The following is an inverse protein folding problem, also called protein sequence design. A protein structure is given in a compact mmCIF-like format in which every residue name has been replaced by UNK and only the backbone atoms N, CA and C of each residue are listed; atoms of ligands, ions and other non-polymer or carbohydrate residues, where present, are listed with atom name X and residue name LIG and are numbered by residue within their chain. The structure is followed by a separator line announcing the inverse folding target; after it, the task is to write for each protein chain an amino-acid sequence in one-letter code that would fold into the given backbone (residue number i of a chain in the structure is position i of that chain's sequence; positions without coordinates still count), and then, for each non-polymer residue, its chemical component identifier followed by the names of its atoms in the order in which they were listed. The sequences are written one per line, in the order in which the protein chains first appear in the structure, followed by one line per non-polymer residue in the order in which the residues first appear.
data_IF_127366078568
#
_entry.id   IF_127366078568
#
_cell.length_a   1.000
_cell.length_b   1.000
_cell.length_c   1.000
_cell.angle_alpha   90.00
_cell.angle_beta   90.00
_cell.angle_gamma   90.00
#
_symmetry.space_group_name_H-M   'P 1'
#
loop_
_entity.id
_entity.type
_entity.pdbx_description
1 polymer ?
#
# COMPACT_ATOMS: atom_id res chain seq x y z
N UNK A 1 -21.39 -3.26 -31.62
CA UNK A 1 -22.48 -4.30 -32.07
C UNK A 1 -22.72 -4.36 -33.35
N UNK A 2 -23.59 -4.95 -33.89
CA UNK A 2 -23.98 -5.25 -35.22
C UNK A 2 -25.44 -3.89 -35.02
N UNK A 3 -25.44 -3.15 -36.20
CA UNK A 3 -26.52 -1.92 -36.34
C UNK A 3 -27.95 -2.38 -36.36
N UNK A 4 -28.09 -3.72 -37.37
CA UNK A 4 -29.44 -4.68 -37.08
C UNK A 4 -29.62 -4.28 -35.81
N UNK A 5 -28.94 -5.50 -34.88
CA UNK A 5 -29.32 -5.33 -33.24
C UNK A 5 -29.82 -4.37 -33.02
N UNK A 6 -29.22 -3.36 -33.11
CA UNK A 6 -28.95 -2.38 -32.09
C UNK A 6 -30.29 -1.45 -32.80
N UNK A 7 -30.81 -1.53 -33.63
CA UNK A 7 -32.23 -0.78 -34.16
C UNK A 7 -33.34 -1.73 -33.88
N UNK A 8 -33.32 -2.84 -34.15
CA UNK A 8 -34.45 -4.09 -33.47
C UNK A 8 -34.92 -3.52 -32.27
N UNK A 9 -33.48 -3.31 -31.15
CA UNK A 9 -33.71 -3.17 -29.74
C UNK A 9 -34.54 -1.50 -29.55
N UNK A 10 -33.88 -0.61 -30.54
CA UNK A 10 -34.81 0.74 -30.47
C UNK A 10 -35.93 0.82 -30.85
N UNK A 11 -36.81 -0.28 -31.94
CA UNK A 11 -37.65 -0.18 -32.52
C UNK A 11 -38.53 -1.05 -31.31
N UNK A 12 -37.88 -1.86 -30.28
CA UNK A 12 -38.83 -2.58 -29.81
C UNK A 12 -40.01 -2.08 -29.39
N UNK A 13 -41.97 -3.06 -29.43
CA UNK A 13 -42.68 -2.63 -29.40
C UNK A 13 -42.78 -2.22 -27.76
N UNK A 14 -43.46 -1.15 -27.10
CA UNK A 14 -44.28 -1.48 -25.65
C UNK A 14 -44.61 -2.59 -25.51
N UNK A 15 -44.77 -3.58 -24.80
CA UNK A 15 -45.35 -4.96 -24.12
C UNK A 15 -46.41 -4.51 -23.12
N UNK A 16 -47.32 -4.80 -23.84
CA UNK A 16 -49.14 -4.77 -23.56
C UNK A 16 -49.10 -6.20 -22.85
N UNK A 17 -48.13 -7.61 -22.94
CA UNK A 17 -48.75 -8.54 -22.23
C UNK A 17 -47.48 -9.40 -21.30
N UNK A 18 -47.61 -10.03 -20.33
CA UNK A 18 -46.71 -10.84 -19.65
C UNK A 18 -45.80 -11.55 -20.42
N UNK A 19 -46.30 -11.93 -21.25
CA UNK A 19 -45.92 -12.72 -23.17
C UNK A 19 -44.43 -11.89 -23.48
N UNK A 20 -45.09 -10.74 -24.20
CA UNK A 20 -44.21 -10.05 -24.27
C UNK A 20 -43.14 -9.41 -23.51
N UNK A 21 -43.63 -8.92 -22.33
CA UNK A 21 -42.72 -8.86 -21.23
C UNK A 21 -41.38 -9.47 -20.79
N UNK A 22 -41.54 -10.98 -21.07
CA UNK A 22 -40.44 -11.88 -20.74
C UNK A 22 -39.60 -11.83 -21.63
N UNK A 23 -40.45 -11.75 -23.00
CA UNK A 23 -39.15 -12.13 -24.17
C UNK A 23 -38.60 -10.51 -24.28
N UNK A 24 -38.91 -9.44 -24.06
CA UNK A 24 -38.14 -8.27 -23.36
C UNK A 24 -36.86 -8.34 -22.56
N UNK A 25 -37.34 -9.01 -21.55
CA UNK A 25 -36.56 -9.55 -20.16
C UNK A 25 -35.22 -10.27 -20.68
N UNK A 26 -36.03 -11.37 -21.33
CA UNK A 26 -34.86 -12.83 -21.97
C UNK A 26 -34.23 -12.16 -22.97
N UNK A 27 -34.38 -11.09 -23.85
CA UNK A 27 -33.38 -10.81 -24.54
C UNK A 27 -32.25 -9.66 -23.70
N UNK A 28 -32.52 -8.72 -23.46
CA UNK A 28 -31.95 -7.69 -22.09
C UNK A 28 -31.42 -8.44 -21.20
N UNK A 29 -32.11 -9.49 -20.94
CA UNK A 29 -31.35 -10.25 -19.70
C UNK A 29 -30.00 -11.26 -20.21
N UNK A 30 -30.10 -11.22 -21.50
CA UNK A 30 -29.05 -11.97 -21.77
C UNK A 30 -27.58 -11.07 -22.04
N UNK A 31 -28.01 -9.77 -22.12
CA UNK A 31 -27.04 -8.84 -21.78
C UNK A 31 -26.90 -8.01 -20.64
N UNK A 32 -26.82 -8.58 -19.67
CA UNK A 32 -27.26 -8.20 -18.22
C UNK A 32 -26.01 -8.05 -18.29
N UNK A 33 -24.77 -8.81 -18.15
CA UNK A 33 -23.45 -8.21 -17.98
C UNK A 33 -22.60 -7.13 -18.62
N UNK A 34 -23.19 -6.63 -19.59
CA UNK A 34 -22.83 -5.69 -20.07
C UNK A 34 -23.24 -4.11 -19.81
N UNK A 35 -24.68 -4.86 -18.76
CA UNK A 35 -25.53 -3.49 -18.64
C UNK A 35 -25.08 -2.85 -17.02
N UNK A 36 -24.31 -1.78 -16.78
CA UNK A 36 -24.15 -1.43 -15.23
C UNK A 36 -25.83 -1.08 -14.53
N UNK A 37 -25.58 -1.98 -13.54
CA UNK A 37 -27.08 -1.53 -12.30
C UNK A 37 -27.98 -2.03 -13.48
N UNK A 38 -27.91 -3.33 -14.18
CA UNK A 38 -28.83 -3.87 -15.15
C UNK A 38 -30.00 -4.24 -13.75
N UNK A 39 -30.03 -5.20 -12.81
CA UNK A 39 -30.64 -5.81 -11.65
C UNK A 39 -32.01 -4.56 -11.33
N UNK A 40 -30.86 -3.52 -11.00
CA UNK A 40 -31.93 -2.21 -9.91
C UNK A 40 -32.91 -1.61 -11.62
N UNK A 41 -32.64 -1.41 -12.90
CA UNK A 41 -33.04 -0.74 -14.30
C UNK A 41 -34.06 -1.37 -14.15
N UNK A 42 -34.04 -2.70 -14.00
CA UNK A 42 -34.75 -3.74 -14.44
C UNK A 42 -35.60 -4.14 -13.37
N UNK A 43 -35.68 -3.85 -12.18
CA UNK A 43 -36.56 -4.12 -11.20
C UNK A 43 -38.21 -4.21 -11.37
N UNK A 44 -38.80 -2.56 -11.70
CA UNK A 44 -40.10 -2.55 -12.11
C UNK A 44 -40.24 -3.33 -12.97
N UNK A 45 -39.96 -3.84 -13.95
CA UNK A 45 -40.43 -4.85 -15.05
C UNK A 45 -40.16 -6.06 -14.71
N UNK A 46 -39.63 -6.49 -13.93
CA UNK A 46 -39.30 -7.78 -12.90
C UNK A 46 -40.82 -8.09 -11.27
N UNK A 47 -40.95 -6.87 -11.11
CA UNK A 47 -42.45 -6.77 -10.69
C UNK A 47 -43.32 -7.49 -11.05
N UNK A 48 -43.51 -7.17 -12.37
CA UNK A 48 -44.75 -7.13 -13.29
C UNK A 48 -45.14 -8.58 -13.23
N UNK A 49 -44.09 -9.09 -13.39
CA UNK A 49 -43.64 -10.62 -13.91
C UNK A 49 -44.83 -11.52 -12.75
N UNK A 50 -45.09 -10.79 -10.97
CA UNK A 50 -45.79 -11.92 -10.02
C UNK A 50 -47.08 -11.60 -10.35
N UNK A 51 -47.78 -12.74 -9.83
CA UNK A 51 -48.69 -12.69 -9.94
C UNK A 51 -49.80 -11.73 -10.11
N UNK A 52 -51.34 -11.57 -10.92
CA UNK A 52 -51.86 -10.40 -10.86
C UNK A 52 -51.12 -9.29 -10.52
N UNK A 53 -49.83 -9.08 -11.06
CA UNK A 53 -49.07 -7.71 -10.93
C UNK A 53 -48.79 -7.25 -12.05
N UNK A 54 -49.64 -7.45 -13.13
CA UNK A 54 -49.18 -6.74 -14.75
C UNK A 54 -50.38 -5.72 -15.19
N UNK A 55 -49.67 -4.16 -13.94
CA UNK A 55 -50.02 -2.81 -14.44
C UNK A 55 -49.37 -1.99 -15.33
N UNK A 56 -48.90 -1.55 -16.33
CA UNK A 56 -47.90 -0.93 -17.20
C UNK A 56 -48.55 0.64 -16.36
N UNK A 57 -47.27 1.11 -15.68
CA UNK A 57 -47.12 2.49 -15.31
C UNK A 57 -46.20 3.08 -15.85
N UNK A 58 -46.31 4.66 -14.86
CA UNK A 58 -44.30 5.47 -15.27
C UNK A 58 -43.31 4.67 -14.93
N UNK A 59 -42.99 4.02 -13.68
CA UNK A 59 -41.55 3.29 -13.43
C UNK A 59 -41.64 2.29 -14.18
N UNK A 60 -42.82 1.91 -15.06
CA UNK A 60 -42.20 0.47 -15.94
C UNK A 60 -41.88 0.82 -17.53
N UNK A 61 -42.43 2.23 -17.95
CA UNK A 61 -41.76 2.68 -18.88
C UNK A 61 -40.91 3.27 -18.61
N UNK A 62 -40.11 3.88 -17.68
CA UNK A 62 -38.91 4.10 -17.29
C UNK A 62 -38.26 3.20 -17.18
N UNK A 63 -38.08 2.62 -16.62
CA UNK A 63 -37.04 1.13 -16.97
C UNK A 63 -36.79 0.88 -17.98
N UNK A 64 -38.12 0.59 -19.28
CA UNK A 64 -38.10 0.01 -20.43
C UNK A 64 -37.50 0.65 -21.27
N UNK A 65 -37.29 1.88 -21.00
CA UNK A 65 -36.75 3.09 -21.77
C UNK A 65 -35.22 2.89 -21.71
N UNK A 66 -35.25 3.21 -20.28
CA UNK A 66 -33.52 2.87 -19.40
C UNK A 66 -32.97 1.78 -19.88
N UNK A 67 -33.44 0.46 -20.43
CA UNK A 67 -32.72 -0.75 -20.58
C UNK A 67 -32.70 -0.65 -22.50
N UNK A 68 -33.38 0.37 -23.08
CA UNK A 68 -33.62 0.21 -24.86
C UNK A 68 -32.22 1.23 -24.93
N UNK A 69 -32.04 2.27 -23.83
CA UNK A 69 -30.82 3.73 -24.23
C UNK A 69 -29.76 2.79 -23.36
N UNK A 70 -29.29 2.21 -22.18
CA UNK A 70 -28.46 1.25 -22.02
C UNK A 70 -28.02 0.43 -23.09
N UNK A 71 -28.73 -0.72 -23.93
CA UNK A 71 -28.45 -1.32 -24.30
C UNK A 71 -27.87 -0.94 -25.87
N UNK A 72 -28.30 0.54 -26.60
CA UNK A 72 -27.74 0.48 -27.80
C UNK A 72 -26.72 1.67 -27.42
N UNK A 73 -26.65 2.41 -26.32
CA UNK A 73 -25.20 2.76 -25.70
C UNK A 73 -24.01 1.99 -25.11
N UNK A 74 -24.31 1.18 -24.92
CA UNK A 74 -23.43 0.26 -23.75
C UNK A 74 -22.23 0.59 -24.46
N UNK A 75 -21.25 0.68 -23.34
CA UNK A 75 -19.50 0.63 -23.50
C UNK A 75 -18.89 -0.65 -23.89
N UNK A 76 -18.55 -0.81 -24.88
CA UNK A 76 -17.40 -2.18 -25.26
C UNK A 76 -17.06 -2.18 -24.04
N UNK A 77 -17.18 -3.68 -24.19
CA UNK A 77 -16.69 -4.33 -22.73
C UNK A 77 -15.12 -4.59 -23.57
N UNK A 78 -14.13 -4.07 -22.09
CA UNK A 78 -12.66 -4.82 -22.70
C UNK A 78 -12.74 -6.28 -22.68
N UNK A 79 -11.80 -7.00 -23.79
CA UNK A 79 -11.42 -8.29 -23.40
C UNK A 79 -10.29 -8.47 -22.62
N UNK A 80 -10.44 -9.35 -21.83
CA UNK A 80 -9.55 -9.86 -20.94
C UNK A 80 -8.16 -10.17 -21.04
N UNK A 81 -7.16 -9.44 -20.49
CA UNK A 81 -5.44 -9.67 -20.40
C UNK A 81 -5.12 -10.56 -19.41
N UNK A 82 -4.71 -11.19 -19.70
CA UNK A 82 -4.08 -12.49 -18.49
C UNK A 82 -2.33 -12.09 -17.91
N UNK A 83 -2.05 -10.91 -18.59
CA UNK A 83 -1.05 -10.44 -17.62
C UNK A 83 -1.34 -9.64 -17.05
N UNK A 84 -2.24 -8.58 -16.86
CA UNK A 84 -2.79 -7.53 -15.53
C UNK A 84 -3.75 -7.79 -14.85
N UNK A 85 -3.78 -7.68 -13.63
CA UNK A 85 -4.43 -7.79 -12.37
C UNK A 85 -5.99 -7.63 -12.47
N UNK A 86 -6.92 -8.68 -12.91
CA UNK A 86 -8.43 -8.33 -12.49
C UNK A 86 -8.46 -7.47 -11.48
N UNK A 87 -8.86 -6.51 -11.88
CA UNK A 87 -9.76 -5.93 -10.34
C UNK A 87 -11.49 -6.31 -10.40
N UNK A 88 -12.12 -6.63 -9.25
CA UNK A 88 -13.04 -6.60 -9.16
C UNK A 88 -13.55 -5.48 -7.91
N UNK A 89 -14.16 -5.11 -8.08
CA UNK A 89 -15.26 -3.64 -7.46
C UNK A 89 -16.15 -4.04 -7.18
N UNK A 90 -16.33 -3.98 -5.61
CA UNK A 90 -18.24 -4.83 -5.06
C UNK A 90 -18.64 -3.52 -4.78
N UNK A 91 -19.88 -2.96 -4.99
CA UNK A 91 -21.21 -2.61 -4.10
C UNK A 91 -22.67 -2.96 -3.81
N UNK A 92 -23.30 -3.06 -2.73
CA UNK A 92 -24.11 -3.27 -2.29
C UNK A 92 -25.10 -1.63 -1.21
N UNK A 93 -26.31 -1.49 -2.22
CA UNK A 93 -27.30 -0.98 -1.60
C UNK A 93 -28.20 -1.43 -0.87
N UNK A 94 -29.31 -1.51 -0.27
CA UNK A 94 -30.67 -1.76 0.03
C UNK A 94 -31.64 -2.26 -0.89
N UNK A 95 -31.94 -1.75 -2.08
CA UNK A 95 -32.26 -2.02 -2.98
C UNK A 95 -31.56 -3.45 -3.95
N UNK A 96 -30.45 -3.39 -4.22
CA UNK A 96 -29.87 -3.91 -5.42
C UNK A 96 -28.38 -4.23 -4.71
N UNK A 97 -27.38 -5.01 -5.44
CA UNK A 97 -25.80 -5.33 -5.28
C UNK A 97 -25.47 -5.17 -6.99
N UNK A 98 -23.81 -4.71 -6.86
CA UNK A 98 -23.05 -4.87 -8.02
C UNK A 98 -21.78 -4.99 -7.94
N UNK A 99 -21.10 -6.06 -8.91
CA UNK A 99 -19.91 -5.64 -8.83
C UNK A 99 -19.25 -5.76 -10.43
N UNK A 100 -18.23 -5.19 -10.70
CA UNK A 100 -17.31 -4.77 -11.63
C UNK A 100 -16.25 -5.43 -11.70
N UNK A 101 -15.87 -6.29 -12.79
CA UNK A 101 -14.80 -7.04 -13.12
C UNK A 101 -13.83 -6.38 -14.35
N UNK A 102 -12.71 -5.49 -14.06
CA UNK A 102 -12.46 -4.46 -14.56
C UNK A 102 -10.76 -4.90 -14.90
N UNK A 103 -9.65 -4.31 -15.72
CA UNK A 103 -8.94 -3.81 -15.65
C UNK A 103 -8.52 -2.81 -16.20
N UNK A 104 -7.11 -2.24 -16.44
CA UNK A 104 -6.70 -0.47 -16.26
C UNK A 104 -7.62 0.04 -17.44
N UNK A 105 -7.71 -0.53 -18.14
CA UNK A 105 -8.32 0.16 -19.64
C UNK A 105 -9.99 0.21 -20.18
N UNK A 106 -10.89 -0.54 -18.92
CA UNK A 106 -12.29 -0.59 -18.95
C UNK A 106 -12.74 -1.45 -18.11
N UNK A 107 -14.10 -1.90 -17.96
CA UNK A 107 -14.81 -2.99 -17.72
C UNK A 107 -14.65 -4.13 -18.20
N UNK A 108 -14.53 -5.33 -18.18
CA UNK A 108 -14.95 -6.48 -18.60
C UNK A 108 -15.99 -7.54 -18.47
N UNK A 109 -16.73 -7.08 -17.28
CA UNK A 109 -18.14 -7.89 -17.22
C UNK A 109 -18.58 -7.27 -15.95
N UNK A 110 -19.93 -6.70 -16.07
CA UNK A 110 -20.79 -6.15 -14.90
C UNK A 110 -21.65 -7.31 -14.15
N UNK A 111 -22.12 -7.38 -12.91
CA UNK A 111 -22.65 -8.20 -12.32
C UNK A 111 -23.70 -7.59 -11.43
N UNK A 112 -24.96 -7.27 -12.15
CA UNK A 112 -26.45 -6.98 -11.20
C UNK A 112 -27.23 -7.23 -10.90
N UNK A 113 -27.71 -7.62 -9.73
CA UNK A 113 -28.92 -8.45 -9.23
C UNK A 113 -29.70 -8.03 -8.09
N UNK A 114 -30.97 -7.75 -8.67
CA UNK A 114 -31.93 -7.55 -7.59
C UNK A 114 -31.75 -7.90 -5.93
N UNK A 115 -31.80 -7.87 -4.63
CA UNK A 115 -31.92 -8.74 -3.32
C UNK A 115 -33.21 -9.34 -3.58
N UNK A 116 -33.00 -10.72 -3.83
CA UNK A 116 -34.15 -11.57 -3.09
C UNK A 116 -34.86 -11.47 -2.25
N UNK A 117 -35.80 -11.79 -2.19
CA UNK A 117 -36.72 -11.51 -0.54
C UNK A 117 -36.14 -12.27 0.71
N UNK A 118 -35.41 -13.52 0.00
CA UNK A 118 -34.90 -14.36 0.96
C UNK A 118 -33.40 -13.80 1.38
N UNK A 119 -33.14 -13.11 0.79
CA UNK A 119 -31.67 -12.65 1.17
C UNK A 119 -31.78 -10.87 1.42
N UNK A 120 -33.08 -10.25 1.57
CA UNK A 120 -33.45 -8.87 2.09
C UNK A 120 -33.29 -8.63 3.27
N UNK A 121 -33.32 -9.93 3.98
CA UNK A 121 -32.71 -9.87 5.64
C UNK A 121 -31.35 -9.93 5.63
N UNK A 122 -30.60 -10.80 4.78
CA UNK A 122 -28.64 -10.47 4.50
C UNK A 122 -27.79 -9.21 4.72
N UNK A 123 -27.22 -9.12 5.62
CA UNK A 123 -26.54 -7.79 5.45
C UNK A 123 -25.79 -7.60 4.04
N UNK A 124 -25.22 -6.39 3.85
CA UNK A 124 -24.61 -5.86 2.57
C UNK A 124 -23.73 -7.06 2.45
N UNK A 125 -23.06 -7.67 3.54
CA UNK A 125 -21.53 -8.18 2.89
C UNK A 125 -21.81 -9.74 2.46
N UNK A 126 -22.93 -10.18 2.82
CA UNK A 126 -23.37 -11.91 2.38
C UNK A 126 -23.83 -11.33 1.01
N UNK A 127 -24.30 -10.33 0.90
CA UNK A 127 -24.92 -10.25 -0.68
C UNK A 127 -23.96 -9.93 -1.65
N UNK A 128 -22.62 -9.30 -0.85
CA UNK A 128 -21.27 -9.33 -1.71
C UNK A 128 -20.59 -10.64 -1.86
N UNK A 129 -20.98 -11.38 -0.74
CA UNK A 129 -19.79 -12.87 -0.89
C UNK A 129 -20.65 -13.86 -2.08
N UNK A 130 -21.90 -14.17 -1.95
CA UNK A 130 -22.63 -14.74 -3.25
C UNK A 130 -22.55 -14.26 -4.97
N UNK A 131 -21.50 -13.10 -4.90
CA UNK A 131 -21.08 -12.31 -5.96
C UNK A 131 -20.06 -12.41 -6.29
N UNK A 132 -19.32 -12.41 -5.31
CA UNK A 132 -17.26 -13.03 -5.79
C UNK A 132 -17.57 -14.60 -5.98
N UNK A 133 -18.52 -15.13 -5.37
CA UNK A 133 -17.90 -16.29 -5.30
C UNK A 133 -18.95 -16.51 -7.07
N UNK A 134 -19.97 -16.06 -7.50
CA UNK A 134 -20.26 -16.57 -8.29
C UNK A 134 -19.77 -16.05 -9.79
N UNK A 135 -19.10 -14.99 -9.38
CA UNK A 135 -17.71 -14.35 -10.35
C UNK A 135 -16.37 -15.42 -10.32
N UNK A 136 -16.24 -15.45 -8.98
CA UNK A 136 -14.69 -16.56 -9.18
C UNK A 136 -15.11 -18.49 -9.72
N UNK A 137 -16.68 -18.61 -9.01
CA UNK A 137 -16.83 -20.38 -10.11
C UNK A 137 -16.60 -19.74 -11.34
N UNK A 138 -17.27 -19.09 -12.52
CA UNK A 138 -17.72 -18.71 -14.06
C UNK A 138 -15.82 -18.40 -14.30
N UNK A 139 -15.11 -18.01 -13.67
CA UNK A 139 -14.11 -17.42 -14.00
C UNK A 139 -12.52 -17.70 -13.76
N UNK A 140 -12.70 -19.08 -12.34
CA UNK A 140 -11.63 -19.51 -12.13
C UNK A 140 -11.06 -20.61 -13.35
N UNK A 141 -11.69 -21.32 -14.21
CA UNK A 141 -11.44 -21.78 -15.17
C UNK A 141 -10.89 -21.30 -16.40
N UNK A 142 -10.57 -19.64 -15.99
CA UNK A 142 -9.86 -19.22 -17.50
C UNK A 142 -8.57 -18.52 -16.82
N UNK A 143 -7.42 -19.05 -16.10
CA UNK A 143 -6.54 -19.13 -15.51
C UNK A 143 -6.01 -17.85 -14.75
N UNK A 144 -7.21 -17.18 -14.24
CA UNK A 144 -6.82 -16.11 -13.48
C UNK A 144 -5.75 -16.20 -12.19
N UNK A 145 -4.23 -15.28 -12.87
CA UNK A 145 -3.37 -15.46 -12.16
C UNK A 145 -3.17 -13.72 -10.89
N UNK A 146 -3.60 -13.10 -11.27
CA UNK A 146 -3.86 -12.15 -10.52
C UNK A 146 -4.99 -11.62 -10.20
N UNK A 147 -5.48 -11.25 -8.58
CA UNK A 147 -6.52 -11.12 -8.22
C UNK A 147 -6.47 -10.01 -7.12
N UNK A 148 -7.37 -8.66 -7.69
CA UNK A 148 -7.38 -7.52 -6.53
C UNK A 148 -8.83 -7.46 -6.27
N UNK A 149 -9.42 -7.52 -5.04
CA UNK A 149 -10.90 -7.41 -4.47
C UNK A 149 -10.97 -6.02 -3.89
N UNK A 150 -11.65 -5.34 -4.26
CA UNK A 150 -12.11 -3.82 -3.54
C UNK A 150 -13.10 -3.87 -2.77
N UNK A 151 -13.24 -3.53 -2.01
CA UNK A 151 -14.94 -3.39 -1.56
C UNK A 151 -15.14 -2.04 -0.44
N UNK A 152 -15.49 -0.92 -1.45
CA UNK A 152 -15.78 0.55 -0.81
C UNK A 152 -17.20 0.61 -0.05
N UNK A 153 -17.77 -0.03 0.13
CA UNK A 153 -18.71 -0.36 1.57
C UNK A 153 -18.05 -0.72 3.13
N UNK A 154 -18.54 0.42 3.67
CA UNK A 154 -18.03 -0.08 5.25
C UNK A 154 -18.51 -1.45 5.75
N UNK A 155 -19.15 -1.91 5.06
CA UNK A 155 -19.40 -3.40 5.12
C UNK A 155 -18.52 -4.29 5.42
N UNK A 156 -18.58 -5.16 6.47
CA UNK A 156 -18.03 -6.54 6.33
C UNK A 156 -17.72 -7.81 5.71
N UNK A 157 -17.40 -7.38 4.64
CA UNK A 157 -17.12 -8.44 3.66
C UNK A 157 -16.17 -9.49 3.84
N UNK A 158 -17.00 -11.36 3.47
CA UNK A 158 -16.16 -12.24 4.26
C UNK A 158 -15.56 -12.64 2.59
N UNK A 159 -13.96 -12.83 2.59
CA UNK A 159 -13.55 -13.42 1.20
C UNK A 159 -13.96 -14.62 1.42
N UNK A 160 -14.61 -15.28 0.02
CA UNK A 160 -14.93 -16.29 -0.10
C UNK A 160 -14.86 -17.67 0.17
N UNK A 161 -14.93 -18.63 0.92
CA UNK A 161 -14.55 -19.85 0.83
C UNK A 161 -14.53 -20.88 0.16
N UNK A 162 -15.74 -20.60 -0.65
CA UNK A 162 -15.79 -21.48 -1.68
C UNK A 162 -13.73 -21.39 -2.78
N UNK A 163 -13.46 -20.35 -2.62
CA UNK A 163 -12.14 -19.72 -3.63
C UNK A 163 -11.09 -20.67 -3.00
N UNK A 164 -10.67 -20.86 -1.21
CA UNK A 164 -10.31 -21.44 -0.54
C UNK A 164 -10.59 -23.26 -0.73
N UNK A 165 -11.31 -23.38 -0.42
CA UNK A 165 -11.74 -24.58 -0.10
C UNK A 165 -11.54 -25.85 -1.79
N UNK A 166 -12.17 -25.00 -2.66
CA UNK A 166 -12.04 -25.79 -4.34
C UNK A 166 -11.06 -25.86 -5.28
N UNK A 167 -9.91 -25.59 -4.80
CA UNK A 167 -8.82 -25.46 -5.41
C UNK A 167 -8.85 -24.36 -6.59
N UNK A 168 -9.70 -23.65 -6.74
CA UNK A 168 -9.93 -22.78 -7.94
C UNK A 168 -9.11 -21.66 -7.59
N UNK A 169 -8.43 -21.35 -6.73
CA UNK A 169 -7.62 -20.33 -6.20
C UNK A 169 -6.15 -20.90 -6.40
N UNK A 170 -6.30 -22.01 -7.01
CA UNK A 170 -4.52 -22.90 -7.00
C UNK A 170 -3.75 -21.88 -8.28
N UNK A 171 -4.60 -21.17 -8.96
CA UNK A 171 -3.62 -20.81 -10.32
C UNK A 171 -3.69 -18.93 -9.97
N UNK A 172 -3.94 -18.52 -8.47
CA UNK A 172 -3.71 -17.41 -8.26
C UNK A 172 -2.55 -17.19 -7.41
N UNK A 173 -1.70 -16.39 -8.13
CA UNK A 173 -0.29 -15.96 -8.55
C UNK A 173 0.11 -14.46 -7.55
N UNK A 174 -0.74 -14.14 -7.49
CA UNK A 174 -1.34 -12.62 -6.69
C UNK A 174 -2.43 -12.89 -6.20
N UNK A 175 -2.71 -12.42 -4.75
CA UNK A 175 -3.98 -11.45 -4.16
C UNK A 175 -3.78 -10.52 -3.76
N UNK A 176 -4.59 -9.39 -3.98
CA UNK A 176 -4.63 -8.19 -2.88
C UNK A 176 -6.11 -7.95 -2.48
N UNK A 177 -6.38 -7.47 -1.55
CA UNK A 177 -7.30 -7.61 -0.60
C UNK A 177 -7.47 -6.80 0.40
N UNK A 178 -8.52 -5.54 -0.31
CA UNK A 178 -8.81 -4.35 0.70
C UNK A 178 -10.11 -4.43 0.92
N UNK A 179 -9.90 -3.85 2.34
CA UNK A 179 -11.12 -3.15 3.44
C UNK A 179 -12.18 -4.92 3.91
N UNK A 180 -11.74 -5.98 3.63
CA UNK A 180 -12.66 -7.34 3.59
C UNK A 180 -11.78 -7.57 5.20
N UNK A 181 -13.03 -8.98 5.70
CA UNK A 181 -12.49 -10.07 6.11
C UNK A 181 -11.79 -11.03 5.39
N UNK A 182 -10.91 -11.87 6.13
CA UNK A 182 -10.27 -12.99 5.51
C UNK A 182 -10.23 -13.69 6.44
N UNK A 183 -11.11 -15.34 6.36
CA UNK A 183 -11.03 -15.93 7.68
C UNK A 183 -10.66 -17.72 6.48
N UNK A 184 -9.30 -17.76 6.44
CA UNK A 184 -9.06 -19.10 6.52
C UNK A 184 -9.13 -19.74 7.53
N UNK A 185 -9.64 -21.22 7.11
CA UNK A 185 -9.81 -22.05 7.84
C UNK A 185 -9.13 -23.68 7.91
N UNK A 186 -8.47 -24.10 8.96
CA UNK A 186 -7.71 -25.47 8.67
C UNK A 186 -7.53 -25.95 7.84
N UNK A 187 -8.82 -26.94 7.29
CA UNK A 187 -9.35 -27.32 6.10
C UNK A 187 -8.89 -26.52 4.61
N UNK A 188 -8.06 -25.95 4.84
CA UNK A 188 -7.46 -25.35 3.70
C UNK A 188 -6.58 -26.14 2.35
N UNK A 189 -7.55 -25.93 1.29
CA UNK A 189 -6.42 -26.73 0.59
C UNK A 189 -6.22 -26.13 -0.90
N UNK A 190 -6.20 -24.66 -0.71
CA UNK A 190 -6.05 -23.87 -2.05
C UNK A 190 -5.26 -22.40 -1.87
N UNK A 191 -4.61 -21.71 -3.45
CA UNK A 191 -3.70 -20.99 -2.84
C UNK A 191 -2.12 -21.54 -3.07
N UNK A 192 -1.75 -22.96 -3.38
CA UNK A 192 -0.63 -23.29 -3.34
C UNK A 192 0.43 -22.52 -4.45
N UNK A 193 0.08 -22.06 -5.29
CA UNK A 193 0.60 -21.22 -6.36
C UNK A 193 0.87 -19.61 -6.04
N UNK A 194 0.46 -19.36 -4.79
CA UNK A 194 0.28 -18.00 -4.38
C UNK A 194 1.65 -17.36 -4.03
N UNK A 195 2.13 -16.35 -5.15
CA UNK A 195 3.96 -15.75 -4.69
C UNK A 195 3.80 -13.93 -3.85
N UNK A 196 2.55 -13.45 -4.11
CA UNK A 196 2.30 -12.64 -3.72
C UNK A 196 0.94 -12.02 -2.69
N UNK A 197 1.14 -11.56 -1.44
CA UNK A 197 -0.02 -11.72 -0.53
C UNK A 197 0.03 -10.36 -0.50
N UNK A 198 -0.94 -9.38 -0.91
CA UNK A 198 -1.20 -8.03 -0.08
C UNK A 198 -2.45 -8.07 0.74
N UNK A 199 -2.50 -7.72 1.85
CA UNK A 199 -3.58 -7.49 2.71
C UNK A 199 -4.05 -5.85 3.39
N UNK A 200 -4.61 -4.94 3.15
CA UNK A 200 -4.83 -3.68 3.28
C UNK A 200 -6.05 -3.18 3.86
N UNK A 201 -6.48 -2.86 5.30
CA UNK A 201 -7.48 -3.07 6.01
C UNK A 201 -8.47 -4.02 6.25
N UNK A 202 -7.58 -5.50 6.65
CA UNK A 202 -7.91 -6.90 6.05
C UNK A 202 -8.27 -7.33 7.82
N UNK A 203 -9.68 -7.73 7.98
CA UNK A 203 -10.19 -8.31 9.71
C UNK A 203 -9.40 -9.72 9.32
N UNK A 204 -8.20 -10.00 9.81
CA UNK A 204 -7.43 -11.41 9.82
C UNK A 204 -6.86 -11.75 10.87
N UNK A 205 -7.08 -13.14 11.47
CA UNK A 205 -6.33 -13.16 12.92
C UNK A 205 -4.50 -13.80 12.51
N UNK A 206 -4.17 -13.64 13.69
CA UNK A 206 -2.99 -14.20 13.18
C UNK A 206 -2.96 -15.76 13.05
N UNK A 207 -3.59 -16.58 13.61
CA UNK A 207 -4.22 -17.95 13.62
C UNK A 207 -4.46 -18.21 12.37
N UNK A 208 -5.16 -17.21 12.06
CA UNK A 208 -5.77 -17.45 10.68
C UNK A 208 -4.72 -16.94 9.29
N UNK A 209 -4.29 -16.34 10.04
CA UNK A 209 -3.03 -15.66 8.90
C UNK A 209 -1.85 -16.59 8.49
N UNK A 210 -1.55 -17.65 9.89
CA UNK A 210 -1.05 -18.41 10.13
C UNK A 210 -0.98 -19.76 9.02
N UNK A 211 -1.98 -20.42 9.49
CA UNK A 211 -2.80 -21.11 8.46
C UNK A 211 -2.90 -21.00 7.28
N UNK A 212 -2.89 -20.18 6.59
CA UNK A 212 -2.90 -19.57 4.93
C UNK A 212 -1.10 -19.66 5.12
N UNK A 213 -0.37 -18.98 5.10
CA UNK A 213 1.07 -19.23 5.31
C UNK A 213 1.75 -20.46 5.52
N UNK A 214 0.84 -21.52 6.34
CA UNK A 214 1.87 -22.82 6.11
C UNK A 214 1.10 -23.35 4.71
N UNK A 215 0.20 -23.18 4.08
CA UNK A 215 -0.34 -23.43 2.82
C UNK A 215 0.40 -23.45 1.77
N UNK A 216 1.06 -21.74 1.49
CA UNK A 216 1.79 -20.67 0.73
C UNK A 216 2.93 -20.80 0.25
N UNK A 217 3.08 -22.06 -0.10
CA UNK A 217 4.91 -22.31 -0.04
C UNK A 217 5.42 -21.85 -0.93
N UNK A 218 5.56 -21.58 -2.10
CA UNK A 218 5.68 -20.13 -3.01
C UNK A 218 5.73 -18.85 -2.86
N UNK A 219 5.48 -18.42 -1.32
CA UNK A 219 4.98 -17.08 -0.93
C UNK A 219 6.59 -16.70 -1.22
N UNK A 220 6.40 -15.28 -2.13
CA UNK A 220 7.93 -14.42 -2.54
C UNK A 220 7.71 -13.49 -1.46
N UNK A 221 6.56 -12.95 -1.78
CA UNK A 221 6.07 -11.34 -1.23
C UNK A 221 4.44 -11.51 -0.27
N UNK A 222 4.71 -10.83 1.18
CA UNK A 222 4.04 -10.37 2.04
C UNK A 222 4.07 -9.64 2.95
N UNK A 223 2.76 -8.62 2.22
CA UNK A 223 2.25 -7.14 2.91
C UNK A 223 1.30 -7.15 3.35
N UNK A 224 1.18 -6.58 4.54
CA UNK A 224 0.05 -6.03 5.81
C UNK A 224 0.21 -4.84 6.08
N UNK A 225 -1.16 -4.20 5.94
CA UNK A 225 -1.12 -2.54 6.07
C UNK A 225 -2.65 -2.58 6.84
N UNK A 226 -2.17 -1.89 8.04
CA UNK A 226 -3.84 -1.97 8.94
C UNK A 226 -4.49 -2.85 9.15
N UNK A 227 -3.68 -4.16 9.19
CA UNK A 227 -4.53 -5.53 9.78
C UNK A 227 -4.60 -5.27 11.28
N UNK A 228 -5.20 -5.06 11.96
CA UNK A 228 -5.47 -4.64 13.35
C UNK A 228 -5.92 -5.87 14.25
N UNK A 229 -6.08 -7.34 13.68
CA UNK A 229 -6.82 -8.11 14.57
C UNK A 229 -5.91 -8.83 14.45
N UNK A 230 -4.49 -8.70 13.91
CA UNK A 230 -3.00 -9.36 14.37
C UNK A 230 -2.88 -9.18 15.13
N UNK A 231 -2.71 -9.91 16.64
CA UNK A 231 -2.08 -9.60 17.69
C UNK A 231 -0.23 -9.71 17.67
N UNK A 232 -0.16 -11.14 16.83
CA UNK A 232 0.96 -11.69 16.95
C UNK A 232 1.18 -12.36 15.67
N UNK A 233 2.22 -11.94 15.09
CA UNK A 233 2.63 -12.79 13.74
C UNK A 233 3.58 -13.50 13.46
N UNK A 234 3.29 -14.65 12.93
CA UNK A 234 4.06 -16.01 12.94
C UNK A 234 4.37 -16.20 11.66
N UNK A 235 5.50 -15.96 10.79
CA UNK A 235 6.27 -16.70 9.55
C UNK A 235 6.71 -17.60 9.87
N UNK A 236 6.26 -18.78 9.40
CA UNK A 236 6.80 -19.83 9.48
C UNK A 236 7.79 -20.43 8.15
N UNK A 237 8.68 -20.98 9.37
CA UNK A 237 10.38 -21.40 8.25
C UNK A 237 9.89 -22.34 6.94
N UNK A 238 8.69 -22.90 6.89
CA UNK A 238 8.54 -23.25 5.88
C UNK A 238 8.07 -22.32 4.31
N UNK A 239 8.38 -21.60 4.47
CA UNK A 239 8.30 -20.06 3.72
C UNK A 239 9.73 -19.50 3.16
N UNK A 240 10.47 -20.67 2.29
CA UNK A 240 11.50 -20.93 1.64
C UNK A 240 11.77 -20.11 1.07
N UNK A 241 11.04 -19.24 -0.03
CA UNK A 241 11.06 -18.18 -1.16
C UNK A 241 10.88 -16.97 -0.59
N UNK A 242 9.99 -16.70 0.50
CA UNK A 242 9.80 -15.67 1.05
C UNK A 242 11.25 -14.44 1.19
N UNK A 243 10.79 -13.48 0.55
CA UNK A 243 12.03 -12.46 0.51
C UNK A 243 11.36 -10.97 1.02
N UNK A 244 10.24 -11.05 1.09
CA UNK A 244 9.87 -9.50 1.31
C UNK A 244 8.65 -9.40 2.26
N UNK A 245 9.44 -8.96 3.16
CA UNK A 245 7.82 -8.43 4.43
C UNK A 245 7.67 -7.25 4.89
N UNK A 246 6.66 -7.07 4.08
CA UNK A 246 5.93 -5.50 4.95
C UNK A 246 4.88 -5.68 6.11
N UNK A 247 4.56 -5.11 7.31
CA UNK A 247 3.93 -4.93 8.25
C UNK A 247 4.19 -3.25 8.62
N UNK A 248 3.12 -2.45 8.09
CA UNK A 248 2.42 -1.07 7.97
C UNK A 248 0.89 -0.95 9.18
N UNK A 249 1.33 -0.20 10.25
CA UNK A 249 0.17 0.45 10.66
C UNK A 249 -1.07 -0.89 11.45
N UNK A 250 -0.71 -1.45 11.69
CA UNK A 250 -1.06 -2.88 12.67
C UNK A 250 -1.44 -2.10 13.81
N UNK A 251 -2.23 -1.50 14.24
CA UNK A 251 -2.08 -1.46 15.71
C UNK A 251 -2.97 -1.94 16.75
N UNK A 252 -2.72 -3.74 16.87
CA UNK A 252 -3.29 -4.51 18.09
C UNK A 252 -1.58 -5.81 17.92
N UNK A 253 -1.09 -5.77 17.07
CA UNK A 253 -0.10 -6.13 16.87
C UNK A 253 1.46 -5.91 17.82
N UNK A 254 1.51 -6.53 18.45
CA UNK A 254 2.58 -6.76 19.53
C UNK A 254 3.87 -7.40 19.33
N UNK A 255 3.88 -8.23 18.66
CA UNK A 255 5.05 -9.75 18.30
C UNK A 255 5.07 -10.13 16.98
N UNK A 256 6.36 -9.78 16.32
CA UNK A 256 6.62 -9.91 15.07
C UNK A 256 7.72 -11.14 15.08
N UNK A 257 7.24 -12.70 14.96
CA UNK A 257 7.76 -13.34 15.08
C UNK A 257 8.46 -14.31 13.33
N UNK A 258 9.50 -14.21 13.19
CA UNK A 258 9.89 -14.57 11.75
C UNK A 258 11.02 -15.66 11.94
N UNK A 259 10.40 -17.11 11.31
CA UNK A 259 11.48 -18.09 11.19
C UNK A 259 11.81 -18.45 9.51
N UNK A 260 11.11 -17.77 8.67
CA UNK A 260 11.91 -18.03 7.57
C UNK A 260 13.23 -17.15 6.92
N UNK A 261 13.70 -18.34 6.21
CA UNK A 261 15.20 -17.93 6.59
C UNK A 261 16.08 -17.23 5.06
N UNK A 262 15.37 -16.79 3.95
CA UNK A 262 15.74 -15.99 3.45
C UNK A 262 14.89 -14.44 3.12
N UNK A 263 14.31 -13.93 4.32
CA UNK A 263 14.01 -12.91 4.10
C UNK A 263 14.91 -12.24 3.79
N UNK A 264 15.41 -11.30 2.89
CA UNK A 264 16.43 -10.42 2.81
C UNK A 264 15.78 -8.79 2.57
N UNK A 265 14.44 -8.63 2.37
CA UNK A 265 13.78 -7.27 2.36
C UNK A 265 12.73 -7.11 3.81
N UNK A 266 12.81 -6.08 4.41
CA UNK A 266 12.07 -6.29 5.55
C UNK A 266 11.40 -4.32 5.93
N UNK A 267 10.08 -4.42 5.89
CA UNK A 267 9.18 -2.78 5.83
C UNK A 267 8.42 -2.76 7.11
N UNK A 268 8.85 -2.56 8.27
CA UNK A 268 7.84 -2.19 9.77
C UNK A 268 7.19 -0.83 10.12
N UNK A 269 6.43 -0.14 9.87
CA UNK A 269 5.16 0.85 10.34
C UNK A 269 4.44 1.13 11.65
N UNK A 270 4.15 2.13 11.55
CA UNK A 270 2.81 2.84 13.05
C UNK A 270 3.16 2.32 13.81
N UNK A 271 3.24 1.47 14.43
CA UNK A 271 3.19 1.06 16.37
C UNK A 271 4.52 0.98 16.52
N UNK A 272 5.14 1.90 17.72
CA UNK A 272 6.01 1.74 17.84
C UNK A 272 6.29 0.67 19.32
N UNK A 273 5.42 -0.30 19.62
CA UNK A 273 5.12 -0.86 20.63
C UNK A 273 5.61 -2.38 20.05
N UNK A 274 5.83 -2.73 18.70
CA UNK A 274 6.31 -3.92 18.30
C UNK A 274 7.38 -4.38 18.41
N UNK A 275 7.22 -5.48 19.06
CA UNK A 275 8.87 -6.32 19.23
C UNK A 275 9.20 -7.35 18.13
N UNK A 276 10.24 -7.16 17.63
CA UNK A 276 11.29 -7.85 16.39
C UNK A 276 11.90 -9.17 16.78
N UNK A 277 11.18 -10.22 17.15
CA UNK A 277 11.78 -11.81 16.76
C UNK A 277 12.08 -12.11 15.46
N UNK A 278 13.10 -11.70 14.71
CA UNK A 278 13.61 -12.07 13.79
C UNK A 278 14.84 -13.21 14.30
N UNK A 279 14.55 -14.08 13.92
CA UNK A 279 15.74 -15.46 14.10
C UNK A 279 16.68 -15.74 14.01
N UNK A 280 17.61 -16.83 13.68
CA UNK A 280 18.62 -16.13 12.80
C UNK A 280 19.09 -15.58 11.73
N UNK A 281 18.84 -14.33 12.40
CA UNK A 281 18.99 -12.63 11.09
C UNK A 281 20.26 -12.85 9.93
N UNK A 282 20.96 -13.95 10.00
CA UNK A 282 22.15 -13.77 8.83
C UNK A 282 22.03 -13.23 7.55
N UNK A 283 20.60 -13.09 7.23
CA UNK A 283 20.37 -13.45 5.46
C UNK A 283 19.77 -11.51 5.36
N UNK A 284 19.67 -10.94 6.47
CA UNK A 284 18.95 -9.67 6.15
C UNK A 284 19.84 -8.63 5.74
N UNK A 285 19.44 -8.22 4.77
CA UNK A 285 19.80 -6.69 3.79
C UNK A 285 19.43 -5.56 3.86
N UNK A 286 18.28 -5.27 3.68
CA UNK A 286 17.26 -4.56 3.67
C UNK A 286 16.08 -4.08 4.65
N UNK A 287 16.69 -2.55 5.31
CA UNK A 287 15.46 -3.04 6.56
C UNK A 287 14.90 -1.05 6.42
N UNK A 288 13.42 -1.18 6.35
CA UNK A 288 12.85 -0.05 6.49
C UNK A 288 11.91 0.42 7.45
N UNK A 289 12.14 0.98 8.69
CA UNK A 289 11.33 1.08 9.78
C UNK A 289 10.67 2.63 9.82
N UNK A 290 9.67 2.72 10.21
CA UNK A 290 8.37 4.14 10.30
C UNK A 290 8.10 3.91 11.42
N UNK A 291 8.54 4.21 12.54
CA UNK A 291 7.80 4.44 13.77
C UNK A 291 8.73 5.21 14.46
N UNK A 292 8.21 5.85 15.78
CA UNK A 292 8.58 6.40 16.65
C UNK A 292 10.00 5.89 17.73
N UNK A 293 11.30 6.79 17.69
CA UNK A 293 12.37 5.99 18.34
C UNK A 293 12.88 5.01 17.73
N UNK A 294 12.93 5.14 16.45
CA UNK A 294 13.42 3.91 15.09
C UNK A 294 15.10 4.41 15.51
N UNK A 295 15.40 5.75 15.50
CA UNK A 295 17.05 6.09 15.37
C UNK A 295 17.40 5.64 16.93
N UNK A 296 16.83 5.17 17.79
CA UNK A 296 17.68 4.97 19.48
C UNK A 296 17.20 3.41 19.04
N UNK A 297 16.32 2.69 18.71
CA UNK A 297 16.41 1.22 18.35
C UNK A 297 17.52 0.86 17.60
N UNK A 298 17.51 1.53 16.34
CA UNK A 298 18.84 1.31 15.82
C UNK A 298 20.31 1.44 15.78
N UNK A 299 20.29 2.33 16.68
CA UNK A 299 21.69 2.16 17.71
C UNK A 299 21.83 1.31 18.59
N UNK A 300 20.81 0.76 19.50
CA UNK A 300 20.79 -0.08 20.22
C UNK A 300 20.76 -1.29 19.66
N UNK A 301 19.92 -1.62 19.24
CA UNK A 301 19.54 -3.14 19.09
C UNK A 301 19.93 -3.80 17.42
N UNK A 302 19.78 -3.04 16.61
CA UNK A 302 20.14 -3.53 15.45
C UNK A 302 21.10 -4.18 15.03
N UNK A 303 22.44 -3.40 15.26
CA UNK A 303 23.31 -3.96 15.32
C UNK A 303 24.14 -5.49 15.88
N UNK A 304 23.33 -5.83 17.23
CA UNK A 304 23.62 -7.36 17.49
C UNK A 304 22.54 -8.22 16.71
N UNK A 305 21.70 -7.74 16.83
CA UNK A 305 20.41 -8.17 15.98
C UNK A 305 20.53 -8.74 14.22
N UNK A 306 21.20 -7.69 13.48
CA UNK A 306 21.11 -7.52 12.17
C UNK A 306 22.53 -7.35 11.68
N UNK A 307 23.78 -7.77 11.75
CA UNK A 307 25.04 -7.18 11.61
C UNK A 307 24.99 -7.53 10.21
N UNK A 308 24.04 -8.20 9.24
CA UNK A 308 24.70 -8.38 7.55
C UNK A 308 23.98 -7.26 7.29
N UNK A 309 23.28 -6.17 7.69
CA UNK A 309 22.53 -5.05 7.06
C UNK A 309 23.21 -4.60 6.06
N UNK A 310 22.94 -4.57 4.89
CA UNK A 310 23.65 -3.77 3.65
C UNK A 310 23.08 -2.09 3.60
N UNK A 311 21.53 -1.62 3.30
CA UNK A 311 20.69 -0.97 3.25
C UNK A 311 19.66 -0.45 5.00
N UNK A 312 19.44 0.62 5.17
CA UNK A 312 19.03 0.87 6.46
C UNK A 312 17.63 1.98 6.25
N UNK A 313 17.07 2.23 6.30
CA UNK A 313 15.71 3.40 5.96
C UNK A 313 14.77 3.34 7.54
N UNK A 314 15.26 5.03 8.28
CA UNK A 314 15.02 5.03 9.36
C UNK A 314 13.98 6.33 9.24
N UNK A 315 12.66 6.51 9.37
CA UNK A 315 11.95 7.43 9.72
C UNK A 315 10.97 7.17 11.31
N UNK A 316 11.47 8.81 11.89
CA UNK A 316 11.02 8.86 13.08
C UNK A 316 10.18 10.41 12.89
N UNK A 317 9.38 10.04 13.96
CA UNK A 317 8.44 11.74 14.57
C UNK A 317 8.73 11.98 15.62
N UNK A 318 9.62 11.10 16.47
CA UNK A 318 9.53 11.46 18.04
C UNK A 318 11.38 10.79 18.21
N UNK A 319 12.27 11.55 18.85
CA UNK A 319 13.54 10.87 19.26
C UNK A 319 14.11 11.86 20.25
N UNK A 320 14.14 10.88 21.72
CA UNK A 320 14.81 11.53 22.78
C UNK A 320 16.31 11.28 22.85
N UNK A 321 17.26 12.34 22.49
CA UNK A 321 18.23 12.08 22.57
C UNK A 321 18.78 11.81 24.25
N UNK A 322 20.30 10.97 24.53
CA UNK A 322 21.41 10.11 24.03
C UNK A 322 22.04 9.37 24.14
N UNK A 323 22.56 8.80 23.53
CA UNK A 323 23.20 7.44 23.87
C UNK A 323 23.97 7.08 22.58
N UNK A 324 25.42 7.06 22.89
CA UNK A 324 26.73 6.90 22.26
C UNK A 324 26.41 5.12 21.51
N UNK A 325 26.79 5.45 20.18
CA UNK A 325 27.11 4.32 19.88
C UNK A 325 28.53 3.59 20.17
N UNK A 326 29.05 2.16 19.99
CA UNK A 326 29.96 2.06 20.03
C UNK A 326 30.58 2.03 18.21
N UNK A 327 31.99 2.00 18.44
CA UNK A 327 32.68 1.72 17.20
C UNK A 327 32.14 0.57 16.25
N UNK A 328 32.29 0.47 14.97
CA UNK A 328 32.36 -0.46 14.21
C UNK A 328 31.17 -1.57 14.18
N UNK A 329 29.68 -1.22 14.65
CA UNK A 329 28.33 -2.13 14.61
C UNK A 329 28.43 -2.45 13.15
N UNK A 330 27.77 -2.22 12.47
CA UNK A 330 27.86 -2.12 11.37
C UNK A 330 28.66 -2.08 9.92
N UNK A 331 29.25 -3.14 10.04
CA UNK A 331 30.07 -3.49 9.18
C UNK A 331 30.14 -3.35 7.58
N UNK A 332 28.67 -3.80 7.15
CA UNK A 332 28.40 -4.05 5.85
C UNK A 332 27.13 -2.68 5.24
N UNK A 333 27.04 -2.28 5.92
CA UNK A 333 25.81 -0.71 6.24
C UNK A 333 26.50 0.00 4.77
N UNK A 334 25.95 -0.05 3.30
CA UNK A 334 26.23 0.98 1.97
C UNK A 334 25.50 2.24 2.32
N UNK A 335 24.22 1.75 2.69
CA UNK A 335 23.03 2.88 2.42
C UNK A 335 22.26 3.25 3.55
N UNK A 336 22.66 4.65 3.96
CA UNK A 336 21.83 4.99 5.30
C UNK A 336 20.49 6.05 5.20
N UNK A 337 19.35 5.89 5.26
CA UNK A 337 18.46 7.01 5.19
C UNK A 337 18.12 6.84 6.27
N UNK A 338 17.97 8.36 6.54
CA UNK A 338 17.49 9.24 8.23
C UNK A 338 16.13 10.06 7.58
N UNK A 339 14.95 9.97 7.49
CA UNK A 339 13.77 11.02 7.87
C UNK A 339 13.30 11.34 9.10
N UNK A 340 13.66 12.56 9.35
CA UNK A 340 12.93 12.80 11.05
C UNK A 340 12.14 13.90 10.55
N UNK A 341 10.91 13.60 11.11
CA UNK A 341 9.86 14.64 11.16
C UNK A 341 9.35 15.58 12.82
N UNK A 342 9.67 16.83 12.71
CA UNK A 342 9.55 17.04 14.01
C UNK A 342 7.87 17.88 13.61
N UNK A 343 7.14 17.98 14.50
CA UNK A 343 5.52 19.07 14.94
C UNK A 343 6.41 20.39 15.34
N UNK A 344 5.75 21.23 15.32
CA UNK A 344 6.27 22.83 16.23
C UNK A 344 6.29 22.56 17.49
N UNK A 345 5.71 21.61 18.17
CA UNK A 345 6.04 21.42 19.58
C UNK A 345 7.03 21.17 20.26
N UNK A 346 7.77 19.91 19.91
CA UNK A 346 8.97 19.19 19.90
C UNK A 346 10.21 19.48 19.95
N UNK A 347 10.79 19.82 21.10
CA UNK A 347 12.29 20.03 21.24
C UNK A 347 13.31 19.65 20.17
N UNK A 348 13.99 20.71 19.45
CA UNK A 348 15.55 20.87 18.60
C UNK A 348 15.51 19.15 18.37
N UNK A 349 16.05 18.91 17.37
CA UNK A 349 16.66 16.99 17.43
C UNK A 349 18.24 17.82 17.31
N UNK A 350 19.01 17.31 18.65
CA UNK A 350 20.70 17.30 18.14
C UNK A 350 21.06 16.31 16.79
N UNK A 351 21.17 16.41 15.50
CA UNK A 351 21.57 16.14 14.24
C UNK A 351 23.01 15.64 14.71
N UNK A 352 23.81 15.93 15.39
CA UNK A 352 25.00 15.67 15.72
C UNK A 352 25.48 14.49 16.53
N UNK A 353 23.98 14.44 16.99
CA UNK A 353 24.16 12.79 17.95
C UNK A 353 24.64 11.57 16.63
N UNK A 354 23.80 12.01 15.00
CA UNK A 354 23.93 11.15 13.91
C UNK A 354 25.23 11.04 13.40
N UNK A 355 26.42 11.79 14.04
CA UNK A 355 27.58 11.02 13.29
C UNK A 355 27.89 10.08 13.94
N UNK A 356 27.47 9.55 15.24
CA UNK A 356 27.76 8.44 15.63
C UNK A 356 27.60 6.80 14.82
N UNK A 357 26.23 7.09 13.67
CA UNK A 357 26.26 6.12 12.64
C UNK A 357 27.76 6.07 11.71
N UNK A 358 27.97 7.36 11.38
CA UNK A 358 29.26 6.83 10.10
C UNK A 358 30.64 6.11 11.48
N UNK A 359 30.71 6.39 12.50
CA UNK A 359 31.64 5.74 13.21
C UNK A 359 31.11 4.13 13.54
N UNK A 360 30.14 3.60 13.67
CA UNK A 360 29.40 2.58 13.39
C UNK A 360 29.04 1.96 11.95
N UNK A 361 29.39 2.23 10.75
CA UNK A 361 29.31 1.84 9.61
C UNK A 361 30.31 2.47 8.63
N UNK A 362 32.20 2.01 9.10
CA UNK A 362 33.09 1.87 8.04
C UNK A 362 32.83 1.82 6.56
N UNK A 363 31.81 1.04 6.07
CA UNK A 363 31.52 0.24 4.77
C UNK A 363 30.57 1.45 3.95
N UNK A 364 30.26 2.62 4.90
CA UNK A 364 28.77 3.91 4.24
C UNK A 364 29.44 4.42 3.14
N UNK A 365 28.40 4.39 2.09
CA UNK A 365 29.03 4.95 0.69
C UNK A 365 27.75 5.86 0.92
N UNK A 366 26.46 6.17 0.95
CA UNK A 366 25.82 7.13 0.65
C UNK A 366 25.03 7.10 1.94
N UNK A 367 24.80 8.54 2.50
CA UNK A 367 23.84 8.92 3.20
C UNK A 367 22.69 10.09 2.66
N UNK A 368 21.41 9.43 3.54
CA UNK A 368 20.68 10.32 3.27
C UNK A 368 19.82 11.06 4.32
N UNK A 369 19.78 12.40 4.61
CA UNK A 369 18.66 12.82 5.46
C UNK A 369 17.35 13.97 4.88
N UNK A 370 16.24 13.15 5.33
CA UNK A 370 15.03 14.30 5.19
C UNK A 370 14.35 14.65 6.09
N UNK A 371 13.30 15.87 5.70
CA UNK A 371 12.66 16.33 6.54
C UNK A 371 13.11 17.04 7.40
N UNK A 372 14.21 17.72 7.53
CA UNK A 372 14.81 18.92 8.61
C UNK A 372 14.46 20.02 9.37
N UNK A 373 12.84 19.90 9.75
CA UNK A 373 11.77 21.01 10.45
C UNK A 373 12.30 21.35 11.46
N UNK A 374 13.37 21.96 12.36
CA UNK A 374 12.96 22.59 13.20
C UNK A 374 14.19 23.64 13.38
N UNK A 375 13.30 25.06 13.76
CA UNK A 375 13.74 26.13 14.42
C UNK A 375 14.66 25.93 15.49
N UNK A 376 16.08 26.55 15.31
CA UNK A 376 17.08 26.67 16.50
C UNK A 376 17.93 28.01 16.16
N UNK A 377 18.02 28.89 17.03
CA UNK A 377 18.88 30.13 16.97
C UNK A 377 20.43 29.36 16.95
N UNK A 378 21.62 29.35 15.57
CA UNK A 378 23.05 29.38 15.84
C UNK A 378 24.18 30.14 17.30
N UNK A 379 24.07 29.63 17.91
CA UNK A 379 25.38 30.37 18.72
C UNK A 379 26.33 29.21 19.38
N UNK A 380 27.63 29.39 18.75
CA UNK A 380 28.38 29.04 18.99
C UNK A 380 29.07 27.72 18.88
N UNK A 381 29.18 27.08 17.51
CA UNK A 381 29.67 25.94 16.76
C UNK A 381 30.77 25.41 17.39
N UNK A 382 30.33 24.42 18.22
CA UNK A 382 31.89 23.44 18.83
C UNK A 382 32.42 22.53 17.83
N UNK A 383 34.13 22.84 17.98
CA UNK A 383 34.81 21.75 17.07
C UNK A 383 34.96 20.81 17.69
N UNK A 384 34.43 19.25 17.36
CA UNK A 384 34.79 18.24 17.37
C UNK A 384 35.39 17.11 17.05
N UNK A 385 35.89 16.12 17.57
CA UNK A 385 37.20 15.11 17.17
C UNK A 385 37.14 14.68 15.71
N UNK A 386 37.85 14.21 15.09
CA UNK A 386 38.25 13.65 13.96
C UNK A 386 38.11 12.70 13.69
N UNK A 387 37.77 11.92 12.88
CA UNK A 387 37.58 10.87 12.24
C UNK A 387 37.23 10.69 10.82
N UNK A 388 37.53 9.87 10.11
CA UNK A 388 38.20 10.04 8.18
C UNK A 388 37.37 8.93 8.05
N UNK A 389 36.12 9.57 7.04
CA UNK A 389 35.28 8.09 6.58
C UNK A 389 35.64 8.06 4.96
N UNK A 390 36.44 7.31 4.65
CA UNK A 390 37.05 6.71 2.97
C UNK A 390 36.30 6.70 2.63
N UNK A 391 34.69 6.10 2.35
CA UNK A 391 34.21 4.82 1.76
C UNK A 391 32.97 5.97 1.12
N UNK A 392 32.75 7.65 1.87
CA UNK A 392 31.26 7.96 1.66
C UNK A 392 31.71 8.82 0.46
N UNK A 393 31.00 8.20 -0.52
CA UNK A 393 30.63 8.92 -1.63
C UNK A 393 29.81 10.14 -2.06
N UNK A 394 28.12 9.64 -1.71
CA UNK A 394 27.10 10.83 -1.84
C UNK A 394 26.31 10.89 -0.47
N UNK A 395 25.93 12.45 -0.08
CA UNK A 395 25.41 12.88 0.87
C UNK A 395 24.28 13.67 0.43
N UNK A 396 22.98 13.71 0.86
CA UNK A 396 22.09 14.06 0.19
C UNK A 396 21.20 14.55 1.74
N UNK A 397 21.14 16.12 2.14
CA UNK A 397 19.96 16.50 2.41
C UNK A 397 19.03 17.49 1.76
N UNK A 398 17.84 16.65 2.56
CA UNK A 398 16.66 17.37 1.92
C UNK A 398 15.58 18.19 3.15
N UNK A 399 14.98 19.63 3.06
CA UNK A 399 15.06 20.42 3.93
C UNK A 399 15.55 21.08 4.79
N UNK A 400 16.33 21.23 4.17
CA UNK A 400 18.05 21.73 5.26
C UNK A 400 17.33 23.28 6.08
N UNK A 401 17.83 23.37 7.38
CA UNK A 401 17.54 24.21 8.33
C UNK A 401 18.55 24.98 8.60
N UNK A 402 18.81 26.29 9.10
CA UNK A 402 19.85 26.90 9.97
C UNK A 402 20.21 26.26 11.31
N UNK A 403 19.81 25.20 11.73
CA UNK A 403 19.84 24.59 13.06
C UNK A 403 21.40 24.03 13.26
N UNK A 404 22.01 24.72 14.23
CA UNK A 404 23.68 24.87 14.45
C UNK A 404 23.88 22.95 14.42
N UNK A 405 23.18 22.37 15.50
CA UNK A 405 23.71 20.85 15.30
C UNK A 405 23.59 20.02 14.04
N UNK A 406 22.54 20.50 13.00
CA UNK A 406 22.66 20.14 11.38
C UNK A 406 23.83 20.62 11.08
N UNK A 407 24.49 22.35 11.08
CA UNK A 407 25.57 22.68 10.45
C UNK A 407 26.85 21.92 11.10
N UNK A 408 27.02 21.68 12.08
CA UNK A 408 27.79 20.78 12.94
C UNK A 408 27.65 19.65 12.24
N UNK A 409 27.08 18.89 11.94
CA UNK A 409 26.62 17.54 11.56
C UNK A 409 27.25 17.50 9.62
N UNK A 410 26.62 18.58 9.12
CA UNK A 410 26.98 18.79 7.78
C UNK A 410 28.59 19.01 7.41
N UNK A 411 28.97 19.87 8.63
CA UNK A 411 30.59 20.24 8.47
C UNK A 411 31.36 18.50 8.96
N UNK A 412 31.43 17.82 9.84
CA UNK A 412 31.41 16.94 10.24
C UNK A 412 31.95 15.83 9.19
N UNK A 413 30.69 15.89 8.12
CA UNK A 413 30.66 14.72 6.92
C UNK A 413 31.35 15.34 6.17
N UNK A 414 31.62 16.51 5.80
CA UNK A 414 32.30 16.66 4.60
C UNK A 414 33.77 16.86 4.82
N UNK A 415 33.82 16.74 6.29
CA UNK A 415 35.73 16.52 6.61
C UNK A 415 35.97 15.14 6.34
N UNK A 416 34.79 14.77 6.23
CA UNK A 416 34.93 12.55 6.39
C UNK A 416 34.99 12.62 5.05
N UNK A 417 34.44 13.25 3.89
CA UNK A 417 34.82 12.59 2.61
C UNK A 417 35.74 12.94 1.88
N UNK A 418 36.36 12.00 0.71
CA UNK A 418 37.10 11.67 0.15
C UNK A 418 37.26 11.67 -1.42
N UNK A 419 36.08 11.80 -1.89
CA UNK A 419 35.73 11.55 -3.17
C UNK A 419 34.76 11.23 -4.18
N UNK A 420 34.06 12.15 -4.60
CA UNK A 420 33.09 11.97 -5.93
C UNK A 420 31.36 11.95 -5.46
N UNK A 421 31.17 13.03 -5.97
CA UNK A 421 29.87 13.90 -6.53
C UNK A 421 28.70 14.07 -5.18
N UNK A 422 28.74 14.66 -4.30
CA UNK A 422 27.42 15.28 -3.46
C UNK A 422 26.66 16.15 -3.93
N UNK A 423 25.54 15.66 -4.05
CA UNK A 423 24.57 16.21 -4.59
C UNK A 423 23.15 16.77 -3.59
N UNK A 424 23.13 18.35 -3.08
CA UNK A 424 22.42 17.79 -2.24
C UNK A 424 20.74 18.71 -2.64
N UNK A 425 19.74 18.33 -2.37
CA UNK A 425 18.45 17.99 -3.20
C UNK A 425 17.17 18.82 -2.74
N UNK A 426 16.30 18.94 -3.54
CA UNK A 426 15.07 19.99 -3.51
C UNK A 426 14.20 20.15 -2.11
N UNK A 427 13.37 21.17 -2.76
CA UNK A 427 12.53 21.70 -1.30
C UNK A 427 11.04 21.09 -2.45
N UNK A 428 9.47 20.74 -1.31
CA UNK A 428 8.44 20.56 -1.29
C UNK A 428 7.72 21.53 -0.92
N UNK A 429 6.61 21.90 -1.82
CA UNK A 429 5.96 23.16 -1.43
C UNK A 429 5.11 23.15 -0.29
N UNK A 430 4.85 24.98 -0.01
CA UNK A 430 4.33 25.96 0.77
C UNK A 430 4.15 25.83 2.35
N UNK A 431 4.77 26.60 2.98
CA UNK A 431 3.98 27.86 4.01
C UNK A 431 5.13 29.13 4.06
N UNK A 432 4.43 30.29 4.29
CA UNK A 432 5.67 31.35 4.44
C UNK A 432 6.52 31.30 5.15
N UNK A 433 6.58 30.46 6.39
CA UNK A 433 7.30 30.26 7.39
C UNK A 433 8.78 29.25 6.73
N UNK A 434 8.80 28.33 6.11
CA UNK A 434 9.21 27.56 5.60
C UNK A 434 10.06 28.26 4.55
N UNK A 435 9.72 29.48 3.55
CA UNK A 435 10.04 29.96 2.75
C UNK A 435 11.18 30.61 3.11
N UNK A 436 11.15 31.46 4.59
CA UNK A 436 12.31 32.41 5.22
C UNK A 436 13.16 31.64 5.57
N UNK A 437 12.70 30.16 5.74
CA UNK A 437 13.91 28.83 6.78
C UNK A 437 14.91 29.18 5.63
N UNK A 438 14.01 28.54 4.52
CA UNK A 438 15.12 28.37 3.40
C UNK A 438 15.61 29.38 2.37
N UNK A 439 15.74 31.13 2.96
CA UNK A 439 16.55 31.94 3.00
C UNK A 439 17.70 31.52 4.01
N UNK A 440 17.02 31.64 5.38
CA UNK A 440 18.21 31.21 6.34
C UNK A 440 18.92 29.78 6.34
N UNK A 441 18.81 28.80 5.98
CA UNK A 441 19.39 27.83 5.67
C UNK A 441 20.43 28.15 3.97
N UNK A 442 20.03 28.66 3.42
CA UNK A 442 20.98 28.96 1.68
C UNK A 442 22.47 29.93 2.59
N UNK A 443 21.67 31.13 3.33
CA UNK A 443 23.09 31.73 3.98
C UNK A 443 23.86 31.46 4.91
N UNK A 444 23.11 30.15 5.57
CA UNK A 444 23.87 29.25 6.68
C UNK A 444 25.08 28.21 5.81
N UNK A 445 24.61 28.16 4.85
CA UNK A 445 25.56 27.13 4.25
C UNK A 445 26.81 28.07 3.64
N UNK A 446 26.23 29.03 2.72
CA UNK A 446 27.23 30.18 2.30
C UNK A 446 28.17 30.78 3.37
N UNK A 447 27.80 31.17 4.79
CA UNK A 447 28.51 31.37 5.82
C UNK A 447 29.80 30.34 6.36
N UNK A 448 28.83 29.32 6.79
CA UNK A 448 29.96 28.34 7.94
C UNK A 448 29.83 26.90 6.84
N UNK A 449 29.42 26.52 5.60
CA UNK A 449 29.75 24.83 5.40
C UNK A 449 30.43 25.57 3.85
N UNK A 450 29.96 25.94 3.07
CA UNK A 450 31.32 26.71 1.54
C UNK A 450 32.59 26.68 2.17
N UNK A 451 32.67 27.49 2.89
CA UNK A 451 34.65 27.35 3.30
C UNK A 451 35.39 26.29 3.74
N UNK A 452 34.49 25.77 4.05
CA UNK A 452 35.26 24.28 4.91
C UNK A 452 34.78 23.11 3.64
N UNK A 453 34.27 23.21 2.79
CA UNK A 453 34.35 22.62 1.44
C UNK A 453 35.52 22.31 0.84
N UNK A 454 36.11 20.82 1.02
CA UNK A 454 37.44 20.28 0.25
C UNK A 454 37.10 20.61 -1.22
N UNK A 455 38.39 21.11 -2.00
CA UNK A 455 38.24 21.15 -3.18
C UNK A 455 38.08 19.58 -3.91
N UNK A 456 37.95 18.61 -3.53
CA UNK A 456 37.27 17.51 -3.92
C UNK A 456 36.12 17.03 -4.22
N UNK A 457 35.50 17.51 -2.96
CA UNK A 457 33.73 17.63 -2.70
C UNK A 457 32.98 18.75 -3.80
N UNK A 458 32.05 18.04 -4.68
CA UNK A 458 31.08 18.97 -5.20
C UNK A 458 29.82 19.44 -4.44
N UNK A 459 29.30 20.64 -3.85
CA UNK A 459 28.26 20.79 -3.76
C UNK A 459 27.77 21.68 -4.21
N UNK A 460 26.14 20.96 -4.24
CA UNK A 460 25.08 21.53 -4.83
C UNK A 460 24.55 21.93 -4.33
N UNK A 461 23.55 23.65 -4.44
CA UNK A 461 22.29 23.76 -3.60
C UNK A 461 21.72 24.48 -4.25
N UNK A 462 20.44 23.73 -4.39
CA UNK A 462 19.04 24.19 -4.52
C UNK A 462 18.59 25.17 -4.21
N UNK A 463 17.95 26.27 -4.52
CA UNK A 463 18.05 27.90 -3.79
C UNK A 463 16.68 27.73 -3.92
N UNK A 464 15.73 28.28 -3.31
CA UNK A 464 14.28 28.35 -3.52
C UNK A 464 13.70 29.45 -4.91
N UNK A 465 12.88 29.16 -5.66
CA UNK A 465 12.52 29.60 -6.64
C UNK A 465 12.16 31.02 -6.74
N UNK A 466 12.77 32.22 -6.86
CA UNK A 466 12.72 33.75 -6.94
C UNK A 466 11.06 33.85 -7.20
N UNK A 467 10.07 32.91 -7.91
CA UNK A 467 9.05 32.98 -8.19
C UNK A 467 7.49 33.22 -6.40
N UNK A 468 8.44 33.05 -4.97
CA UNK A 468 7.98 32.81 -3.98
C UNK A 468 8.63 33.95 -3.47
N UNK A 469 8.92 34.85 -3.24
CA UNK A 469 9.73 35.89 -2.50
C UNK A 469 8.35 36.98 -2.61
N UNK A 470 7.59 37.39 -1.88
CA UNK A 470 7.18 38.22 -0.87
C UNK A 470 7.57 38.87 0.24
#
# INVERSE_FOLDING_TARGET
MDLDKIQAVHDWPLPCSIKALRGFLGLTGYYRRFIHNYGVIAAPLTALLKRDAFQWGEPASAAFLALKTVLTTAPVLQLPDFAQPFVVDCDASGSGFGAVLHQGQGPIAFFSRTVAPQHAKLAAYERIQIQVDHILERHSGIGVKKLKIQVHSGAKYNFPRSVLLNGSGDSIQYLHLTNCSFRPTVTFGGLRSLTRLHLCIVRITGDELGCLLSHSLALEKLELKSCNLIVYLKVPHLLQRLDYLLVYSCARLKVTDNEAPNISNFTIGGNSTVQLSLGETLQMKNLTMHRCGSVLYARAELPSSMPNLEALTVHSQTERAYAPMLCSKFLRLRHLSIGLTGGPFYPAYHYLSLASFFDAAPSLETFNLDNVSIFADPTDLRQMLELQHHNLRMVRITGFSSAKSLIELTCHVLKSCTDRDNKSGKYSPLERDILMEGHKAVMAIRRYIEPRVPSTVKLHVLEPCSCHSV
#
